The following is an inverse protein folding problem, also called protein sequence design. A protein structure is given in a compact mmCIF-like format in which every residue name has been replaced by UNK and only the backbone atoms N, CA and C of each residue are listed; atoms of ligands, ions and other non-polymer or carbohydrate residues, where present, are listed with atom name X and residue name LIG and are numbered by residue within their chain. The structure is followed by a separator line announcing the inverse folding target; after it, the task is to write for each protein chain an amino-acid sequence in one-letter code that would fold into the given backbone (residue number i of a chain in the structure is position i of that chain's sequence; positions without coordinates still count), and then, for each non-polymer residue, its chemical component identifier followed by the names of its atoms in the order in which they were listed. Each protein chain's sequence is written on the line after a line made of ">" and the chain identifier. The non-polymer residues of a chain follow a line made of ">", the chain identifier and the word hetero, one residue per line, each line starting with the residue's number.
data_IF_031095040395
#
_entry.id   IF_031095040395
#
_cell.length_a   1.000
_cell.length_b   1.000
_cell.length_c   1.000
_cell.angle_alpha   90.00
_cell.angle_beta   90.00
_cell.angle_gamma   90.00
#
_symmetry.space_group_name_H-M   'P 1'
#
loop_
_entity.id
_entity.type
_entity.pdbx_description
1 polymer ?
#
# COMPACT_ATOMS: atom_id res chain seq x y z
N UNK A 1 -2.15 -5.28 11.21
CA UNK A 1 -2.23 -3.66 11.55
C UNK A 1 -1.98 -3.33 13.32
N UNK A 2 -1.72 -4.33 14.13
CA UNK A 2 -1.27 -3.98 15.00
C UNK A 2 -0.12 -3.58 15.48
N UNK A 3 0.89 -4.34 14.41
CA UNK A 3 2.52 -4.00 14.62
C UNK A 3 2.22 -1.82 13.89
N UNK A 4 1.35 -1.68 12.82
CA UNK A 4 1.14 -0.88 12.34
C UNK A 4 0.65 0.28 13.32
N UNK A 5 -0.52 0.11 13.93
CA UNK A 5 -0.90 1.72 14.84
C UNK A 5 0.14 1.20 16.26
N UNK A 6 0.62 0.39 16.54
CA UNK A 6 1.15 0.53 17.84
C UNK A 6 2.83 1.67 17.56
N UNK A 7 3.41 0.67 16.91
CA UNK A 7 4.61 2.01 15.69
C UNK A 7 4.22 3.18 15.28
N UNK A 8 2.92 3.02 15.00
CA UNK A 8 2.91 5.03 14.19
C UNK A 8 2.70 5.60 15.82
N UNK A 9 2.50 5.29 16.50
CA UNK A 9 2.14 6.09 18.03
C UNK A 9 3.58 5.85 18.98
N UNK A 10 4.61 5.19 18.63
CA UNK A 10 5.76 5.11 19.20
C UNK A 10 5.81 3.79 20.66
N UNK A 11 4.57 3.78 20.84
CA UNK A 11 4.22 2.43 21.66
C UNK A 11 5.10 1.57 22.09
N UNK A 12 6.04 1.93 22.97
CA UNK A 12 7.19 0.88 23.71
C UNK A 12 6.36 -0.53 24.16
N UNK A 13 6.42 -1.50 23.32
CA UNK A 13 6.46 -3.16 23.62
C UNK A 13 7.21 -4.19 23.16
N UNK A 14 7.69 -4.71 23.56
CA UNK A 14 9.11 -5.86 22.83
C UNK A 14 8.53 -6.68 22.66
N UNK A 15 6.64 -6.65 22.53
CA UNK A 15 6.21 -7.85 21.31
C UNK A 15 6.20 -7.29 20.36
N UNK A 16 6.11 -5.92 19.74
CA UNK A 16 6.50 -5.49 18.14
C UNK A 16 7.70 -6.38 17.55
N UNK A 17 8.57 -6.54 17.88
CA UNK A 17 9.47 -7.25 17.87
C UNK A 17 9.63 -9.09 17.59
N UNK A 18 8.58 -9.20 18.55
CA UNK A 18 8.13 -10.50 17.80
C UNK A 18 6.91 -10.78 16.98
N UNK A 19 5.86 -9.74 16.61
CA UNK A 19 5.33 -9.86 15.58
C UNK A 19 5.78 -9.18 14.29
N UNK A 20 7.01 -8.14 14.60
CA UNK A 20 7.88 -8.10 13.60
C UNK A 20 8.42 -9.05 13.02
N UNK A 21 8.94 -10.32 13.62
CA UNK A 21 10.12 -11.33 13.19
C UNK A 21 9.04 -12.48 12.35
N UNK A 22 7.83 -12.45 13.11
CA UNK A 22 6.97 -13.62 12.84
C UNK A 22 6.48 -13.16 11.31
N UNK A 23 6.50 -11.86 11.08
CA UNK A 23 6.13 -11.50 9.81
C UNK A 23 7.30 -12.12 8.77
N UNK A 24 8.38 -11.83 9.11
CA UNK A 24 9.82 -12.03 8.22
C UNK A 24 9.61 -13.55 7.97
N UNK A 25 9.40 -14.44 9.04
CA UNK A 25 9.16 -15.67 8.92
C UNK A 25 7.79 -16.35 7.70
N UNK A 26 6.97 -15.19 7.77
CA UNK A 26 5.83 -15.70 7.21
C UNK A 26 5.78 -15.28 5.36
N UNK A 27 7.09 -14.49 5.49
CA UNK A 27 7.42 -13.68 3.66
C UNK A 27 7.46 -14.99 2.75
N UNK A 28 6.63 -14.90 1.77
CA UNK A 28 6.52 -15.95 1.02
C UNK A 28 7.72 -16.20 -0.40
N UNK A 29 8.05 -17.55 -0.98
CA UNK A 29 8.80 -17.84 -1.67
C UNK A 29 8.69 -16.31 -3.13
N UNK A 30 7.66 -15.92 -3.37
CA UNK A 30 7.07 -14.66 -4.41
C UNK A 30 7.56 -13.45 -3.89
N UNK A 31 7.77 -13.18 -2.65
CA UNK A 31 7.91 -11.80 -1.52
C UNK A 31 6.76 -11.29 -1.11
N UNK A 32 5.70 -12.16 -1.55
CA UNK A 32 4.67 -11.26 -0.77
C UNK A 32 4.03 -12.16 0.27
N UNK A 33 2.90 -11.90 0.62
CA UNK A 33 2.42 -12.08 2.54
C UNK A 33 0.78 -13.10 1.77
N UNK A 34 0.24 -13.97 2.63
CA UNK A 34 -1.10 -14.33 3.12
C UNK A 34 -1.53 -14.59 4.13
N UNK A 35 -2.90 -14.18 4.47
CA UNK A 35 -3.40 -14.72 5.32
C UNK A 35 -3.89 -15.66 5.55
N UNK A 36 -4.36 -16.33 4.80
CA UNK A 36 -4.32 -17.99 4.90
C UNK A 36 -2.97 -18.63 4.48
N UNK A 37 -1.67 -18.45 5.09
CA UNK A 37 -0.85 -19.14 4.75
C UNK A 37 -0.75 -20.82 5.68
N UNK A 38 -1.92 -20.27 6.83
CA UNK A 38 -1.80 -21.24 7.53
C UNK A 38 -2.99 -22.34 7.15
N UNK A 39 -3.51 -21.60 6.34
CA UNK A 39 -4.47 -22.79 5.43
C UNK A 39 -4.24 -23.36 3.88
N UNK A 40 -2.81 -22.84 3.72
CA UNK A 40 -2.62 -23.70 2.53
C UNK A 40 -2.64 -22.71 1.62
N UNK A 41 -2.37 -21.30 1.44
CA UNK A 41 -2.14 -20.53 0.32
C UNK A 41 -0.70 -20.84 0.00
N UNK A 42 -0.46 -21.11 -1.44
CA UNK A 42 0.40 -21.18 -1.70
C UNK A 42 1.24 -19.75 -2.80
N UNK A 43 0.28 -19.03 -2.46
CA UNK A 43 0.76 -17.75 -3.46
C UNK A 43 0.14 -16.38 -2.27
N UNK A 44 0.75 -15.22 -2.89
CA UNK A 44 0.85 -14.24 -1.87
C UNK A 44 -0.25 -13.26 -2.51
N UNK A 45 -0.77 -12.43 -1.87
CA UNK A 45 -2.12 -11.68 -1.98
C UNK A 45 -2.08 -10.33 -1.77
N UNK A 46 -2.08 -9.43 -2.50
CA UNK A 46 -1.98 -7.96 -2.55
C UNK A 46 -2.04 -6.95 -1.13
N UNK A 47 -3.52 -7.42 -0.81
CA UNK A 47 -4.17 -7.40 0.29
C UNK A 47 -3.13 -7.58 1.40
N UNK A 48 -3.09 -8.92 1.87
CA UNK A 48 -1.79 -8.84 3.12
C UNK A 48 -1.00 -8.22 2.91
N UNK A 49 -0.32 -8.48 1.47
CA UNK A 49 1.17 -7.66 1.08
C UNK A 49 1.37 -6.37 1.39
N UNK A 50 0.52 -5.23 1.50
CA UNK A 50 0.49 -4.12 1.46
C UNK A 50 -0.35 -3.96 3.21
N UNK A 51 -0.55 -4.34 3.68
CA UNK A 51 -0.82 -4.68 5.28
C UNK A 51 0.24 -5.02 5.86
N UNK A 52 1.10 -5.38 5.51
CA UNK A 52 2.78 -6.10 6.11
C UNK A 52 3.57 -5.01 5.62
N UNK A 53 3.73 -4.32 4.43
CA UNK A 53 4.58 -3.51 4.08
C UNK A 53 4.53 -2.22 4.55
N UNK A 54 3.30 -1.45 5.26
CA UNK A 54 2.79 -0.53 6.11
C UNK A 54 3.50 -0.88 7.50
N UNK A 55 3.08 -2.03 7.68
CA UNK A 55 3.67 -2.10 9.17
C UNK A 55 4.74 -2.48 9.57
N UNK A 56 5.57 -3.41 8.32
CA UNK A 56 7.19 -3.02 8.87
C UNK A 56 7.35 -2.10 8.33
N UNK A 57 7.32 -0.46 7.50
CA UNK A 57 7.72 0.74 7.33
C UNK A 57 8.08 1.28 8.94
N UNK A 58 6.37 1.47 9.53
CA UNK A 58 6.38 1.89 10.87
C UNK A 58 7.46 1.30 11.88
N UNK A 59 7.29 0.47 11.72
CA UNK A 59 7.76 -0.61 12.34
C UNK A 59 9.63 0.08 12.53
N UNK A 60 10.22 0.02 11.65
CA UNK A 60 11.25 0.28 10.95
C UNK A 60 11.31 2.13 11.30
N UNK A 61 10.44 3.08 11.19
CA UNK A 61 10.26 4.29 11.91
C UNK A 61 10.88 4.26 13.23
N UNK A 62 9.91 3.61 14.22
CA UNK A 62 10.19 3.39 15.37
C UNK A 62 11.37 2.63 16.03
N UNK A 63 11.44 1.65 15.54
CA UNK A 63 12.38 0.74 16.00
C UNK A 63 13.70 1.08 15.68
N UNK A 64 14.46 2.67 14.17
CA UNK A 64 15.30 2.31 13.86
C UNK A 64 16.25 1.75 12.79
N UNK A 65 17.35 2.74 12.41
CA UNK A 65 17.48 1.89 10.81
C UNK A 65 18.74 0.55 11.05
N UNK A 66 18.72 0.06 12.24
CA UNK A 66 19.56 -1.31 12.78
C UNK A 66 18.51 -2.14 11.52
N UNK A 67 17.42 -2.18 11.24
CA UNK A 67 16.48 -3.59 10.53
C UNK A 67 16.71 -4.12 8.82
N UNK A 68 18.01 -4.52 8.84
CA UNK A 68 18.64 -4.99 7.19
C UNK A 68 17.56 -5.97 6.78
N UNK A 69 17.30 -6.97 7.46
CA UNK A 69 16.23 -7.71 7.35
C UNK A 69 14.66 -7.67 7.12
N UNK A 70 14.08 -6.65 7.63
CA UNK A 70 12.87 -5.91 7.84
C UNK A 70 13.12 -5.07 6.12
N UNK A 71 14.45 -4.37 5.84
CA UNK A 71 14.12 -3.58 4.41
C UNK A 71 14.26 -4.69 3.38
N UNK A 72 14.93 -5.99 3.47
CA UNK A 72 15.18 -6.83 2.81
C UNK A 72 13.82 -7.53 2.06
N UNK A 73 12.96 -7.65 3.35
CA UNK A 73 11.94 -8.29 3.48
C UNK A 73 10.29 -6.88 2.72
N UNK A 74 10.51 -5.77 3.06
CA UNK A 74 10.15 -5.22 2.43
C UNK A 74 10.14 -4.48 0.96
N UNK A 75 11.42 -4.61 0.29
CA UNK A 75 11.60 -4.69 -0.84
C UNK A 75 11.13 -5.60 -1.56
N UNK A 76 11.09 -7.30 -1.30
CA UNK A 76 10.79 -8.32 -1.72
C UNK A 76 9.17 -8.14 -1.58
N UNK A 77 8.30 -7.90 -1.18
CA UNK A 77 7.13 -7.34 -0.98
C UNK A 77 7.05 -6.16 -2.16
N UNK A 78 7.42 -5.35 -2.23
CA UNK A 78 7.56 -4.04 -3.19
C UNK A 78 7.77 -5.23 -4.38
N UNK A 79 8.38 -5.67 -4.87
CA UNK A 79 8.62 -6.52 -5.94
C UNK A 79 7.34 -6.92 -6.29
N UNK A 80 7.18 -7.80 -5.45
CA UNK A 80 5.74 -8.73 -5.59
C UNK A 80 4.66 -7.92 -5.72
N UNK A 81 4.29 -6.72 -5.73
CA UNK A 81 3.55 -5.67 -6.05
C UNK A 81 3.34 -4.95 -7.36
N UNK A 82 4.93 -4.94 -7.67
CA UNK A 82 5.45 -4.47 -9.02
C UNK A 82 5.23 -5.09 -10.55
N UNK A 83 5.28 -6.67 -10.13
CA UNK A 83 5.49 -7.87 -10.87
C UNK A 83 4.30 -8.02 -11.36
N UNK A 84 3.03 -7.30 -10.32
CA UNK A 84 1.23 -7.34 -10.61
C UNK A 84 0.85 -5.83 -11.42
N UNK A 85 2.15 -5.52 -11.52
CA UNK A 85 1.49 -3.71 -11.84
C UNK A 85 0.54 -2.89 -11.25
N UNK A 86 0.35 -3.27 -9.46
CA UNK A 86 -0.17 -3.55 -8.28
C UNK A 86 -1.81 -3.42 -8.51
N UNK A 87 -2.48 -4.20 -9.64
CA UNK A 87 -3.71 -4.35 -10.35
C UNK A 87 -3.79 -5.78 -10.81
N UNK A 88 -2.89 -5.72 -11.77
CA UNK A 88 -2.61 -7.08 -13.28
C UNK A 88 -2.35 -8.53 -12.74
N UNK A 89 -2.87 -9.33 -13.03
CA UNK A 89 -2.21 -10.64 -12.83
C UNK A 89 -1.33 -10.92 -13.83
N UNK A 90 -0.35 -11.05 -12.94
CA UNK A 90 1.03 -11.51 -13.56
C UNK A 90 1.34 -12.52 -14.92
N UNK A 91 0.15 -13.48 -14.66
CA UNK A 91 -0.01 -14.20 -15.55
C UNK A 91 -0.78 -14.00 -16.67
N UNK A 92 -1.40 -13.55 -16.48
CA UNK A 92 -2.81 -13.01 -18.11
C UNK A 92 -2.88 -11.40 -18.11
N UNK A 93 -1.92 -10.61 -17.68
CA UNK A 93 -2.13 -9.39 -17.86
C UNK A 93 -3.70 -8.81 -17.49
N UNK A 94 -5.10 -9.61 -17.43
CA UNK A 94 -5.94 -9.09 -16.59
C UNK A 94 -5.53 -8.52 -15.18
N UNK A 95 -7.18 -7.47 -15.11
CA UNK A 95 -7.21 -7.11 -13.88
C UNK A 95 -7.64 -8.09 -12.78
N UNK A 96 -6.75 -8.11 -11.71
CA UNK A 96 -7.34 -8.80 -10.83
C UNK A 96 -8.53 -8.94 -10.22
N UNK A 97 -8.43 -7.65 -9.68
CA UNK A 97 -10.09 -7.16 -9.14
C UNK A 97 -10.61 -5.66 -9.53
N UNK A 98 -11.97 -5.73 -10.80
CA UNK A 98 -12.57 -4.28 -10.67
C UNK A 98 -12.41 -3.07 -9.62
N UNK A 99 -12.18 -4.05 -8.19
CA UNK A 99 -13.10 -2.78 -7.46
C UNK A 99 -11.52 -1.93 -6.75
N UNK A 100 -9.90 -2.63 -7.07
CA UNK A 100 -8.38 -2.00 -7.05
C UNK A 100 -8.59 -1.16 -7.36
N UNK A 101 -8.87 -0.49 -8.56
CA UNK A 101 -9.09 0.66 -9.60
C UNK A 101 -10.12 1.56 -8.49
N UNK A 102 -10.88 1.94 -7.69
CA UNK A 102 -11.97 2.45 -6.84
C UNK A 102 -11.14 3.08 -5.48
N UNK A 103 -11.12 4.57 -5.72
CA UNK A 103 -10.46 4.92 -4.34
C UNK A 103 -11.40 4.94 -2.69
N UNK A 104 -10.70 4.47 -1.70
CA UNK A 104 -11.29 3.95 -0.66
C UNK A 104 -10.75 4.72 0.41
N UNK A 105 -11.75 5.15 1.60
CA UNK A 105 -10.78 5.87 2.75
C UNK A 105 -11.93 5.91 3.66
N UNK A 106 -11.65 5.04 4.90
CA UNK A 106 -10.17 4.48 5.29
C UNK A 106 -10.73 3.12 4.47
N UNK A 107 -9.12 2.33 3.92
CA UNK A 107 -9.35 1.91 3.10
C UNK A 107 -9.23 0.17 3.86
N UNK A 108 -8.93 0.49 5.69
CA UNK A 108 -9.08 -0.72 6.54
C UNK A 108 -8.13 -1.72 5.90
N UNK A 109 -8.48 -2.83 5.68
CA UNK A 109 -7.49 -4.43 5.39
C UNK A 109 -7.76 -4.15 4.20
N UNK A 110 -8.31 -3.82 3.40
CA UNK A 110 -8.74 -3.56 1.64
C UNK A 110 -7.63 -2.87 1.19
N UNK A 111 -7.86 -3.82 -0.17
CA UNK A 111 -6.54 -3.23 -1.09
C UNK A 111 -7.19 -2.39 -2.36
N UNK A 112 -6.37 -1.23 -2.50
CA UNK A 112 -6.61 -0.50 -3.69
C UNK A 112 -5.26 0.05 -4.05
N UNK A 113 -5.16 0.86 -5.62
CA UNK A 113 -3.52 1.28 -5.67
C UNK A 113 -3.59 2.52 -5.68
N UNK A 114 -4.11 3.18 -4.93
CA UNK A 114 -3.89 4.75 -4.53
C UNK A 114 -3.37 4.10 -2.89
N UNK A 115 -3.61 3.16 -2.13
CA UNK A 115 -2.89 2.87 -1.23
C UNK A 115 -1.55 2.56 -1.22
N UNK A 116 -0.83 1.74 -2.03
CA UNK A 116 -0.13 0.80 -2.40
C UNK A 116 0.75 2.09 -3.03
N UNK A 117 0.43 3.03 -4.20
CA UNK A 117 0.75 4.35 -4.89
C UNK A 117 1.74 5.03 -3.48
N UNK A 118 0.57 5.14 -2.06
CA UNK A 118 0.79 5.71 -1.02
C UNK A 118 1.76 5.78 -0.24
N UNK A 119 2.16 4.08 -0.09
CA UNK A 119 2.89 3.39 0.57
C UNK A 119 4.18 3.40 0.01
N UNK A 120 4.36 3.62 -1.46
CA UNK A 120 5.38 3.71 -2.83
C UNK A 120 6.60 4.91 -2.26
N UNK A 121 5.20 6.06 -2.16
CA UNK A 121 5.80 7.31 -2.47
C UNK A 121 6.51 7.62 -1.10
N UNK A 122 6.07 6.92 0.55
CA UNK A 122 6.48 7.02 1.60
C UNK A 122 7.01 6.49 2.16
N UNK A 123 7.63 5.62 1.76
CA UNK A 123 9.36 5.24 1.53
C UNK A 123 10.28 5.21 0.78
N UNK A 124 9.82 6.68 -0.09
CA UNK A 124 10.69 6.74 -1.50
C UNK A 124 10.87 6.07 -2.37
N UNK A 125 10.36 4.75 -2.48
CA UNK A 125 10.86 3.93 -3.50
C UNK A 125 10.80 4.59 -4.45
N UNK A 126 12.45 3.91 -5.93
CA UNK A 126 12.34 4.46 -6.89
C UNK A 126 11.21 4.62 -8.02
N UNK A 127 10.94 5.58 -8.46
CA UNK A 127 9.79 5.02 -9.82
C UNK A 127 10.29 4.45 -10.56
N UNK A 128 9.30 3.22 -10.65
CA UNK A 128 9.43 2.30 -11.34
C UNK A 128 8.21 2.38 -12.65
N UNK A 129 8.55 2.08 -14.15
CA UNK A 129 7.76 1.75 -15.10
C UNK A 129 6.60 0.99 -14.61
N UNK A 130 6.54 0.22 -14.69
CA UNK A 130 5.52 -0.92 -13.78
C UNK A 130 4.31 -0.30 -13.29
N UNK A 131 4.77 0.71 -12.46
CA UNK A 131 3.48 1.87 -11.36
C UNK A 131 3.06 3.15 -12.35
N UNK A 132 3.56 3.25 -13.94
CA UNK A 132 2.65 4.42 -14.85
C UNK A 132 1.49 4.14 -14.75
N UNK A 133 1.04 2.81 -15.03
CA UNK A 133 -0.47 2.79 -15.26
C UNK A 133 -1.37 3.17 -14.56
N UNK A 134 -0.91 2.70 -13.14
CA UNK A 134 -1.50 3.07 -11.82
C UNK A 134 -1.33 4.60 -11.78
N UNK A 135 -0.59 5.43 -11.79
CA UNK A 135 -0.62 6.82 -11.88
C UNK A 135 -1.51 6.75 -12.70
N UNK A 136 -1.40 6.33 -14.24
CA UNK A 136 -2.46 7.21 -15.18
C UNK A 136 -3.68 7.23 -14.64
N UNK A 137 -4.06 5.86 -13.89
CA UNK A 137 -5.68 6.40 -13.44
C UNK A 137 -5.96 7.03 -12.28
N UNK A 138 -4.98 7.20 -10.94
CA UNK A 138 -4.84 8.38 -10.12
C UNK A 138 -5.34 9.50 -10.81
N UNK A 139 -3.97 10.28 -12.31
CA UNK A 139 -4.43 11.03 -12.81
C UNK A 139 -5.45 11.46 -13.45
N UNK A 140 -6.12 10.71 -14.17
CA UNK A 140 -7.34 10.89 -14.92
C UNK A 140 -8.65 10.38 -13.81
N UNK A 141 -8.62 9.82 -12.52
CA UNK A 141 -9.58 10.12 -11.97
C UNK A 141 -9.28 11.45 -10.91
N UNK A 142 -8.57 12.30 -11.61
CA UNK A 142 -9.27 13.73 -10.93
C UNK A 142 -10.21 14.29 -11.45
N UNK A 143 -10.79 15.20 -10.53
CA UNK A 143 -11.76 15.69 -10.91
C UNK A 143 -11.96 16.64 -11.59
N UNK A 144 -12.58 17.90 -12.08
CA UNK A 144 -12.48 19.14 -12.81
C UNK A 144 -12.26 20.46 -11.47
N UNK A 145 -12.62 20.25 -10.26
CA UNK A 145 -12.59 20.82 -9.36
C UNK A 145 -11.00 20.63 -8.35
N UNK A 146 -10.26 19.71 -8.96
CA UNK A 146 -8.42 19.57 -8.46
C UNK A 146 -8.53 18.23 -7.75
N UNK A 147 -9.89 17.67 -7.13
CA UNK A 147 -9.98 17.04 -6.19
C UNK A 147 -10.36 15.39 -6.51
N UNK A 148 -10.29 14.25 -5.54
CA UNK A 148 -10.42 12.78 -6.43
C UNK A 148 -12.22 13.08 -5.21
N UNK A 149 -12.52 11.58 -5.50
CA UNK A 149 -13.60 11.16 -5.62
C UNK A 149 -13.37 10.35 -3.84
N UNK A 150 -14.23 10.24 -2.94
CA UNK A 150 -14.52 8.44 -2.29
C UNK A 150 -15.43 7.77 -3.41
N UNK A 151 -15.03 6.88 -3.66
CA UNK A 151 -15.25 5.98 -4.86
C UNK A 151 -15.81 4.52 -4.46
N UNK A 152 -15.39 4.27 -3.26
CA UNK A 152 -15.85 3.51 -2.66
C UNK A 152 -16.08 2.90 -1.12
N UNK A 153 -16.63 2.39 -0.49
CA UNK A 153 -16.48 2.63 1.34
C UNK A 153 -17.17 1.26 1.35
N UNK A 154 -15.88 0.90 2.46
CA UNK A 154 -16.18 -0.53 2.98
C UNK A 154 -17.11 -0.77 4.52
N UNK A 155 -18.09 -1.83 4.61
CA UNK A 155 -18.83 -1.91 5.26
C UNK A 155 -17.94 -2.08 6.46
N UNK A 156 -18.74 -2.22 7.87
CA UNK A 156 -18.35 -2.50 9.34
C UNK A 156 -18.72 -1.01 10.09
N UNK A 157 -18.41 -1.05 11.66
CA UNK A 157 -19.04 -0.59 12.29
C UNK A 157 -18.18 0.83 12.23
N UNK A 158 -18.74 2.11 12.66
CA UNK A 158 -17.57 3.31 12.57
C UNK A 158 -18.71 4.16 13.57
N UNK A 159 -18.01 4.95 14.66
CA UNK A 159 -18.38 5.84 15.11
C UNK A 159 -18.81 7.25 14.42
N UNK A 160 -18.69 7.56 13.46
CA UNK A 160 -18.80 8.71 12.92
C UNK A 160 -18.41 8.08 11.25
N UNK A 161 -19.47 9.02 10.11
CA UNK A 161 -19.00 9.09 8.97
C UNK A 161 -18.13 10.40 8.71
N UNK A 162 -16.82 10.10 7.98
CA UNK A 162 -15.62 10.78 7.67
C UNK A 162 -16.04 11.67 6.41
N UNK A 163 -16.81 10.57 5.45
CA UNK A 163 -16.83 11.33 4.27
C UNK A 163 -18.13 10.89 3.28
N UNK A 164 -18.76 11.51 2.40
CA UNK A 164 -19.89 11.14 2.00
C UNK A 164 -19.45 10.17 0.37
N UNK A 165 -20.28 9.22 -0.12
CA UNK A 165 -19.18 8.40 -0.99
C UNK A 165 -20.23 8.75 -2.20
N UNK A 166 -19.05 9.26 -3.31
CA UNK A 166 -18.77 10.12 -4.81
C UNK A 166 -18.97 11.67 -4.19
N UNK A 167 -18.92 12.09 -3.20
CA UNK A 167 -18.67 13.70 -3.03
C UNK A 167 -17.12 13.70 -3.10
N UNK A 168 -16.65 14.61 -3.29
CA UNK A 168 -14.94 14.82 -3.04
C UNK A 168 -14.12 14.62 -1.98
N UNK A 169 -13.27 13.66 -1.50
CA UNK A 169 -12.82 13.34 -0.85
C UNK A 169 -11.00 13.90 -0.16
N UNK A 170 -10.93 14.51 0.62
CA UNK A 170 -9.49 15.34 1.35
C UNK A 170 -9.00 14.12 1.53
N UNK A 171 -9.22 13.32 1.94
CA UNK A 171 -8.45 11.82 2.10
C UNK A 171 -7.81 11.81 0.87
N UNK A 172 -8.33 11.30 -0.47
CA UNK A 172 -7.88 10.92 -1.05
C UNK A 172 -7.25 11.68 -2.01
N UNK A 173 -7.66 13.10 -2.37
CA UNK A 173 -6.75 14.14 -2.83
C UNK A 173 -5.75 14.19 -2.24
N UNK A 174 -5.21 13.98 -0.40
CA UNK A 174 -4.16 14.23 0.10
C UNK A 174 -3.14 13.11 -0.50
N UNK A 175 -3.66 11.95 -0.63
CA UNK A 175 -2.76 10.49 -0.69
C UNK A 175 -2.58 10.89 -2.20
N UNK A 176 -3.27 11.41 -3.53
CA UNK A 176 -3.18 11.44 -4.76
C UNK A 176 -2.31 12.76 -5.14
N UNK A 177 -2.57 13.67 -4.28
CA UNK A 177 -1.43 14.85 -4.39
C UNK A 177 0.15 14.23 -3.84
N UNK A 178 -0.04 13.61 -2.81
CA UNK A 178 1.29 13.21 -2.10
C UNK A 178 2.45 12.04 -3.35
N UNK A 179 1.25 11.14 -3.90
CA UNK A 179 1.26 10.26 -5.26
C UNK A 179 2.00 11.15 -6.74
N UNK A 180 1.56 11.85 -6.82
CA UNK A 180 1.92 12.42 -7.88
C UNK A 180 2.96 13.55 -7.96
N UNK A 181 2.83 14.34 -7.13
CA UNK A 181 4.17 14.80 -6.98
C UNK A 181 5.52 13.85 -6.58
N UNK A 182 5.33 12.74 -5.95
CA UNK A 182 6.56 12.31 -5.92
C UNK A 182 6.69 11.35 -7.24
N UNK A 183 5.77 10.70 -8.09
CA UNK A 183 6.16 10.92 -9.31
C UNK A 183 6.87 11.04 -10.35
N UNK A 184 6.20 12.68 -10.26
CA UNK A 184 6.72 13.77 -11.24
C UNK A 184 7.59 14.35 -10.82
N UNK A 185 8.19 14.30 -8.97
CA UNK A 185 9.95 14.47 -9.16
C UNK A 185 10.85 13.34 -9.85
N UNK A 186 10.65 12.15 -9.54
CA UNK A 186 11.45 10.98 -9.86
C UNK A 186 11.18 10.73 -11.61
N UNK A 187 10.41 11.40 -12.44
CA UNK A 187 10.08 11.66 -13.92
C UNK A 187 11.65 12.61 -14.38
N UNK A 188 11.54 13.78 -13.74
CA UNK A 188 12.82 14.84 -13.63
C UNK A 188 13.88 14.66 -13.93
N UNK A 189 14.18 13.38 -12.85
CA UNK A 189 15.36 12.87 -12.50
C UNK A 189 15.81 11.58 -14.02
N UNK A 190 14.97 11.73 -14.52
CA UNK A 190 14.91 10.37 -15.88
C UNK A 190 15.45 11.65 -17.15
N UNK A 191 15.24 12.85 -17.15
CA UNK A 191 15.48 13.06 -18.21
C UNK A 191 17.07 14.15 -18.19
N UNK A 192 17.28 13.97 -17.13
CA UNK A 192 18.72 15.12 -17.33
C UNK A 192 20.29 14.11 -16.86
#
# INVERSE_FOLDING_TARGET
>A
MVLSILSHFEYEDDRLDTIASYLLEQQMPDGGWNCRRSAGATHASVHTTISVLEGLRLYQLHRGREAREVRAAQRRGREFLLVHRLFRSHRTGEIIKPVFTRFSFPPRWHYDILRALDYFQAVNAPCDRRLAEAIDIVRSSQRKDGRWSLEHSHKGKTYFELERLGAPSRWNTLRALRVLRWWDRGGVTREA
#
